data_IF_833686014561
#
_entry.id   IF_833686014561
#
_cell.length_a   1.000
_cell.length_b   1.000
_cell.length_c   1.000
_cell.angle_alpha   90.00
_cell.angle_beta   90.00
_cell.angle_gamma   90.00
#
_symmetry.space_group_name_H-M   'P 1'
#
loop_
_entity.id
_entity.type
_entity.pdbx_description
1 polymer ?
#
# COMPACT_ATOMS: atom_id res chain seq x y z
N UNK A 1 35.11 3.61 8.95
CA UNK A 1 33.93 3.19 9.35
C UNK A 1 33.14 3.80 7.89
N UNK A 2 32.11 2.99 7.78
CA UNK A 2 30.93 3.46 6.81
C UNK A 2 29.72 3.89 7.42
N UNK A 3 29.50 4.85 7.21
CA UNK A 3 28.17 5.39 7.82
C UNK A 3 26.58 5.28 6.81
N UNK A 4 26.28 4.79 7.51
CA UNK A 4 24.62 4.23 6.32
C UNK A 4 23.30 5.40 7.04
N UNK A 5 22.77 5.95 5.85
CA UNK A 5 21.41 6.71 6.70
C UNK A 5 20.25 6.93 5.33
N UNK A 6 19.17 6.63 6.33
CA UNK A 6 17.66 6.56 5.80
C UNK A 6 16.99 7.74 5.60
N UNK A 7 17.23 8.58 4.91
CA UNK A 7 16.37 9.61 5.13
C UNK A 7 14.87 9.45 4.30
N UNK A 8 14.44 10.07 5.03
CA UNK A 8 12.68 9.65 4.59
C UNK A 8 11.74 10.50 3.95
N UNK A 9 10.81 10.52 3.52
CA UNK A 9 9.61 11.83 3.60
C UNK A 9 8.47 11.36 3.18
N UNK A 10 7.64 12.03 4.09
CA UNK A 10 6.13 11.60 3.95
C UNK A 10 5.21 12.92 3.61
N UNK A 11 4.38 12.24 2.21
CA UNK A 11 3.47 13.11 1.76
C UNK A 11 2.57 12.63 1.55
N UNK A 12 0.83 13.50 1.70
CA UNK A 12 1.19 14.90 1.85
C UNK A 12 1.56 15.29 3.23
N UNK A 13 1.63 16.49 3.20
CA UNK A 13 1.65 17.21 4.70
C UNK A 13 0.13 16.78 5.33
N UNK A 14 0.20 16.21 6.94
CA UNK A 14 -0.68 15.86 7.34
C UNK A 14 -1.47 16.97 7.84
N UNK A 15 -3.43 17.12 8.11
CA UNK A 15 -3.67 17.89 8.87
C UNK A 15 -3.68 18.10 10.36
N UNK A 16 -3.42 19.03 10.74
CA UNK A 16 -3.39 18.57 12.45
C UNK A 16 -4.68 18.52 13.38
N UNK A 17 -5.34 18.67 12.39
CA UNK A 17 -6.92 17.89 12.94
C UNK A 17 -7.41 16.64 12.83
N UNK A 18 -6.44 16.08 12.06
CA UNK A 18 -7.24 14.65 11.83
C UNK A 18 -5.82 13.62 12.56
N UNK A 19 -5.02 14.40 13.35
CA UNK A 19 -3.66 13.57 14.12
C UNK A 19 -4.46 13.75 15.75
N UNK A 20 -4.69 12.33 16.44
CA UNK A 20 -5.06 12.37 17.43
C UNK A 20 -3.56 12.78 18.86
N UNK A 21 -3.90 13.22 19.69
CA UNK A 21 -2.41 13.64 20.64
C UNK A 21 -2.00 12.27 20.74
N UNK A 22 -2.36 11.65 21.08
CA UNK A 22 -1.29 10.17 21.24
C UNK A 22 -0.25 9.50 19.50
N UNK A 23 -1.00 9.25 18.40
CA UNK A 23 -0.32 9.55 17.19
C UNK A 23 0.41 10.50 17.15
N UNK A 24 0.17 12.31 17.27
CA UNK A 24 1.26 13.04 17.16
C UNK A 24 2.20 12.77 18.60
N UNK A 25 1.99 12.30 19.27
CA UNK A 25 3.31 11.99 20.47
C UNK A 25 4.04 11.00 19.69
N UNK A 26 3.67 9.86 19.07
CA UNK A 26 4.38 9.15 18.79
C UNK A 26 4.85 9.41 17.27
N UNK A 27 4.45 10.01 15.74
CA UNK A 27 5.06 10.68 15.25
C UNK A 27 6.05 11.74 15.17
N UNK A 28 6.21 12.48 16.01
CA UNK A 28 7.19 13.41 16.62
C UNK A 28 8.34 12.59 16.77
N UNK A 29 8.50 11.37 17.61
CA UNK A 29 9.53 10.85 18.42
C UNK A 29 9.97 9.97 16.62
N UNK A 30 9.24 9.19 16.04
CA UNK A 30 9.88 8.62 15.11
C UNK A 30 10.07 9.76 14.39
N UNK A 31 9.49 10.76 13.38
CA UNK A 31 9.88 11.45 12.64
C UNK A 31 10.80 12.98 12.84
N UNK A 32 11.76 14.10 12.54
CA UNK A 32 11.49 15.56 12.29
C UNK A 32 10.31 15.97 11.84
N UNK A 33 9.68 16.92 12.04
CA UNK A 33 8.58 17.54 12.12
C UNK A 33 9.12 19.18 11.29
N UNK A 34 8.05 19.77 10.48
CA UNK A 34 7.94 21.52 10.53
C UNK A 34 6.21 21.40 10.10
N UNK A 35 6.09 22.71 10.45
CA UNK A 35 4.45 23.27 10.49
C UNK A 35 4.16 23.64 8.82
N UNK A 36 3.24 23.40 8.00
CA UNK A 36 2.80 23.76 6.89
C UNK A 36 1.51 24.16 6.75
N UNK A 37 1.27 26.12 7.49
CA UNK A 37 -0.04 26.26 7.91
C UNK A 37 -1.31 25.26 8.56
N UNK A 38 -2.15 24.79 8.35
CA UNK A 38 -3.33 24.19 9.61
C UNK A 38 -2.63 22.24 9.44
N UNK A 39 -1.51 21.91 8.64
CA UNK A 39 -0.57 20.74 8.49
C UNK A 39 0.42 20.48 8.52
N UNK A 40 1.16 19.42 9.36
CA UNK A 40 2.16 19.62 9.18
C UNK A 40 3.46 18.65 8.05
N UNK A 41 4.72 18.69 8.33
CA UNK A 41 5.45 17.70 7.61
C UNK A 41 6.24 16.69 8.34
N UNK A 42 5.97 15.59 8.24
CA UNK A 42 6.95 14.24 8.41
C UNK A 42 7.65 14.23 8.13
N UNK A 43 9.43 14.18 7.88
CA UNK A 43 10.75 13.71 7.52
C UNK A 43 11.84 13.26 8.51
N UNK A 44 12.21 12.30 8.15
CA UNK A 44 13.68 11.79 8.95
C UNK A 44 15.14 12.65 8.05
N UNK A 45 16.01 13.37 8.87
CA UNK A 45 17.25 13.25 7.80
C UNK A 45 18.15 12.12 7.75
N UNK A 46 18.43 11.48 8.70
CA UNK A 46 19.13 10.33 8.80
C UNK A 46 18.13 9.05 8.89
N UNK A 47 17.28 8.78 9.41
CA UNK A 47 16.56 7.70 9.46
C UNK A 47 14.99 7.99 10.49
N UNK A 48 14.45 7.17 10.53
CA UNK A 48 13.01 7.28 11.60
C UNK A 48 13.77 6.21 12.36
N UNK A 49 13.30 6.79 13.61
CA UNK A 49 13.57 6.13 15.46
C UNK A 49 12.19 5.13 15.14
N UNK A 50 12.36 4.12 15.46
CA UNK A 50 11.50 2.68 15.77
C UNK A 50 11.93 2.30 17.07
N UNK A 51 12.82 2.92 17.78
CA UNK A 51 12.62 2.43 19.39
C UNK A 51 11.95 3.38 19.92
N UNK A 52 11.21 3.79 20.35
CA UNK A 52 10.52 4.78 21.39
C UNK A 52 10.38 4.98 22.73
N UNK A 53 11.19 5.39 23.20
CA UNK A 53 11.33 6.01 25.07
C UNK A 53 10.17 7.18 25.38
N UNK A 54 9.45 6.64 26.34
CA UNK A 54 8.34 7.46 26.99
C UNK A 54 7.88 7.38 27.90
N UNK A 55 7.75 8.34 28.86
CA UNK A 55 7.46 8.51 30.37
C UNK A 55 6.24 8.17 30.55
N UNK A 56 6.32 6.50 31.78
CA UNK A 56 5.14 5.85 31.24
C UNK A 56 4.02 6.69 31.96
N UNK A 57 3.71 7.44 32.90
CA UNK A 57 2.92 8.44 33.47
C UNK A 57 1.63 9.41 32.26
N UNK A 58 2.89 10.03 31.32
CA UNK A 58 2.48 10.76 30.01
C UNK A 58 1.89 10.24 28.92
N UNK A 59 1.91 8.98 29.04
CA UNK A 59 2.08 8.24 27.97
C UNK A 59 0.26 7.74 28.48
N UNK A 60 0.48 7.49 29.94
CA UNK A 60 -1.13 7.10 30.22
C UNK A 60 -2.47 7.99 30.42
N UNK A 61 -1.77 9.06 30.65
CA UNK A 61 -2.62 10.36 30.10
C UNK A 61 -2.76 10.85 29.01
N UNK A 62 -2.37 10.95 28.18
CA UNK A 62 -2.41 10.89 26.75
C UNK A 62 -3.73 9.54 26.27
N UNK A 63 -3.28 8.15 26.54
CA UNK A 63 -4.52 7.51 25.84
C UNK A 63 -5.11 7.52 26.67
N UNK A 64 -5.50 8.02 28.01
CA UNK A 64 -7.27 8.25 28.36
C UNK A 64 -7.71 8.96 27.68
N UNK A 65 -7.34 9.73 27.19
CA UNK A 65 -8.26 10.64 25.98
C UNK A 65 -8.88 10.21 24.68
N UNK A 66 -8.09 8.66 24.16
CA UNK A 66 -7.90 8.38 23.32
C UNK A 66 -8.98 6.78 22.81
N UNK A 67 -9.30 6.99 21.73
CA UNK A 67 -10.36 5.98 21.71
C UNK A 67 -9.71 4.20 21.11
N UNK A 68 -9.78 3.56 21.60
CA UNK A 68 -8.75 2.07 21.48
C UNK A 68 -9.45 1.54 20.53
N UNK A 69 -9.53 1.27 19.23
CA UNK A 69 -9.80 0.32 18.20
C UNK A 69 -8.48 -0.87 18.19
N UNK A 70 -9.62 -1.77 18.25
CA UNK A 70 -8.92 -3.33 17.70
C UNK A 70 -7.93 -3.07 16.21
N UNK A 71 -6.70 -3.59 16.74
CA UNK A 71 -5.39 -3.76 15.69
C UNK A 71 -4.68 -2.25 15.94
N UNK A 72 -5.58 -0.83 16.36
CA UNK A 72 -4.70 0.04 16.39
C UNK A 72 -3.45 0.38 17.23
N UNK A 73 -2.83 1.61 17.09
CA UNK A 73 -1.34 1.99 17.82
C UNK A 73 -2.19 2.55 19.26
N UNK A 74 -2.89 2.82 19.95
CA UNK A 74 -3.73 2.84 21.02
C UNK A 74 -3.75 1.68 21.85
N UNK A 75 -4.50 0.64 21.29
CA UNK A 75 -4.24 -0.75 21.82
C UNK A 75 -2.71 -1.71 22.09
N UNK A 76 -1.79 -0.88 21.17
CA UNK A 76 -0.60 -2.03 21.30
C UNK A 76 0.19 -0.95 22.72
N UNK A 77 -0.53 0.19 22.87
CA UNK A 77 0.00 1.49 23.75
C UNK A 77 -0.13 1.01 25.53
N UNK A 78 -1.54 0.55 24.88
CA UNK A 78 -2.55 0.38 26.45
C UNK A 78 -1.99 -0.83 26.58
N UNK A 79 -2.03 -2.25 25.94
CA UNK A 79 -1.36 -4.03 26.12
C UNK A 79 0.14 -3.50 26.50
N UNK A 80 1.31 -3.04 26.34
CA UNK A 80 2.83 -2.46 26.64
C UNK A 80 2.71 -1.50 28.13
N UNK A 81 1.46 -0.90 28.21
CA UNK A 81 1.46 -0.25 29.46
C UNK A 81 1.02 -0.96 30.53
N UNK A 82 -0.15 -1.98 30.60
CA UNK A 82 -0.69 -2.92 31.29
C UNK A 82 0.60 -4.42 31.40
N UNK A 83 1.63 -4.04 31.06
CA UNK A 83 2.51 -5.27 31.05
C UNK A 83 3.48 -4.59 31.52
N UNK A 84 3.86 -3.36 32.08
CA UNK A 84 4.66 -2.71 32.72
C UNK A 84 4.74 -2.45 34.50
N UNK A 85 5.90 -3.25 34.96
CA UNK A 85 6.14 -3.21 35.99
C UNK A 85 5.67 -1.72 36.87
N UNK A 86 5.00 -1.96 38.06
CA UNK A 86 4.58 -1.28 39.34
C UNK A 86 5.88 0.17 39.37
N UNK A 87 7.02 -0.04 39.81
CA UNK A 87 8.25 0.26 39.56
C UNK A 87 8.90 1.00 38.58
N UNK A 88 7.95 1.00 37.42
CA UNK A 88 8.83 1.40 36.05
C UNK A 88 8.45 2.59 35.57
N UNK A 89 8.99 4.06 35.12
CA UNK A 89 8.40 4.82 34.96
C UNK A 89 8.57 5.39 33.37
N UNK A 90 10.09 4.82 32.62
CA UNK A 90 9.99 4.70 31.47
C UNK A 90 9.25 3.05 30.81
N UNK A 91 8.95 3.48 29.65
CA UNK A 91 8.49 2.10 28.78
C UNK A 91 9.03 2.48 27.17
N UNK A 92 9.69 1.13 26.84
CA UNK A 92 9.87 1.41 25.25
C UNK A 92 9.03 0.94 24.16
N UNK A 93 8.71 1.21 23.52
CA UNK A 93 7.80 1.18 22.06
C UNK A 93 8.45 0.50 20.84
N UNK A 94 8.51 -0.58 20.72
CA UNK A 94 8.95 -1.27 19.53
C UNK A 94 8.01 -1.13 18.40
N UNK A 95 8.03 -0.63 17.58
CA UNK A 95 6.69 -0.08 16.86
C UNK A 95 7.26 -0.37 14.99
N UNK A 96 8.74 -1.82 15.32
CA UNK A 96 9.40 -2.64 14.16
C UNK A 96 8.03 -3.99 13.23
N UNK A 97 6.81 -4.35 14.43
CA UNK A 97 6.39 -5.25 13.74
C UNK A 97 4.42 -4.24 13.41
N UNK A 98 4.88 -3.41 13.72
CA UNK A 98 3.29 -2.19 13.85
C UNK A 98 3.10 -0.92 12.75
N UNK A 99 4.71 -0.80 12.81
CA UNK A 99 4.78 0.43 11.37
C UNK A 99 4.16 1.69 11.63
N UNK A 100 4.79 2.76 11.40
CA UNK A 100 4.09 4.21 11.20
C UNK A 100 3.14 3.84 10.31
N UNK A 101 3.65 3.17 8.95
CA UNK A 101 2.24 3.36 8.32
C UNK A 101 0.97 2.78 8.67
N UNK A 102 0.38 2.33 9.84
CA UNK A 102 -0.96 2.10 10.43
C UNK A 102 -1.23 3.19 11.11
N UNK A 103 -0.44 4.21 11.87
CA UNK A 103 -0.65 5.33 12.15
C UNK A 103 -1.27 6.43 11.01
N UNK A 104 -0.18 6.61 9.98
CA UNK A 104 -0.90 7.33 8.65
C UNK A 104 -2.06 6.21 8.42
N UNK A 105 -2.35 5.13 8.15
CA UNK A 105 -3.63 4.63 8.14
C UNK A 105 -4.61 4.79 8.71
N UNK A 106 -4.19 4.64 10.13
CA UNK A 106 -5.92 5.37 11.07
C UNK A 106 -6.28 6.59 10.93
N UNK A 107 -5.32 7.84 10.54
CA UNK A 107 -5.00 9.28 10.12
C UNK A 107 -6.17 9.27 9.02
N UNK A 108 -5.58 8.38 8.04
CA UNK A 108 -6.70 8.83 6.80
C UNK A 108 -7.72 7.89 6.92
N UNK A 109 -8.25 7.18 7.36
CA UNK A 109 -9.71 6.40 7.82
C UNK A 109 -10.45 7.67 8.41
N UNK A 110 -10.17 8.64 8.91
CA UNK A 110 -11.03 9.26 9.86
C UNK A 110 -10.86 10.72 9.05
N UNK A 111 -10.17 11.23 7.98
CA UNK A 111 -9.41 12.31 7.40
C UNK A 111 -9.99 12.15 5.69
N UNK A 112 -11.46 12.75 5.84
CA UNK A 112 -12.29 12.93 4.55
C UNK A 112 -10.91 14.48 3.31
N UNK A 113 -9.79 14.34 3.49
CA UNK A 113 -8.82 15.18 2.91
C UNK A 113 -7.37 14.46 2.68
N UNK A 114 -7.30 13.19 2.60
CA UNK A 114 -6.26 12.64 3.00
C UNK A 114 -7.01 11.09 1.62
N UNK A 115 -6.38 10.81 0.72
CA UNK A 115 -6.84 10.11 0.15
C UNK A 115 -5.89 8.84 0.44
N UNK A 116 -4.85 9.10 0.76
CA UNK A 116 -3.48 8.37 0.78
C UNK A 116 -2.09 9.06 1.22
N UNK A 117 -1.23 8.47 1.98
CA UNK A 117 -0.12 8.96 2.52
C UNK A 117 1.22 8.55 1.78
N UNK A 118 1.98 8.76 1.30
CA UNK A 118 3.42 8.02 0.42
C UNK A 118 4.50 8.06 1.56
N UNK A 119 5.06 7.24 2.29
CA UNK A 119 6.04 7.14 2.89
C UNK A 119 7.14 7.08 1.69
N UNK A 120 8.35 7.93 1.37
CA UNK A 120 9.49 7.75 0.65
C UNK A 120 10.72 7.35 0.85
N UNK A 121 11.18 6.70 1.44
CA UNK A 121 12.62 6.32 1.67
C UNK A 121 13.80 6.32 0.92
N UNK A 122 15.04 6.90 1.30
CA UNK A 122 15.96 6.66 0.30
C UNK A 122 17.02 5.86 1.32
N UNK A 123 18.01 4.99 1.42
CA UNK A 123 19.23 4.91 1.66
C UNK A 123 20.69 5.06 1.03
N UNK A 124 21.56 5.74 1.75
CA UNK A 124 22.70 5.79 1.57
C UNK A 124 23.68 5.16 2.22
N UNK A 125 24.86 5.78 1.45
CA UNK A 125 26.67 5.16 2.25
C UNK A 125 27.77 5.77 1.86
N UNK A 126 28.55 6.33 3.03
CA UNK A 126 29.08 7.28 3.06
C UNK A 126 30.52 7.09 1.97
N UNK A 127 30.61 5.55 1.61
CA UNK A 127 31.49 5.31 0.95
C UNK A 127 31.21 4.75 -0.23
N UNK A 128 29.84 5.04 -0.43
CA UNK A 128 29.78 4.51 -1.95
C UNK A 128 29.61 3.38 -2.37
N UNK A 129 29.25 2.33 -1.42
CA UNK A 129 29.29 1.01 -1.28
C UNK A 129 27.98 0.43 -2.12
N UNK A 130 28.14 -0.11 -3.09
CA UNK A 130 27.16 -0.50 -4.00
C UNK A 130 25.76 -1.29 -3.34
N UNK A 131 26.09 -1.96 -2.12
CA UNK A 131 24.89 -2.71 -0.85
C UNK A 131 24.37 -1.27 -0.30
N UNK A 132 24.99 0.10 -0.16
CA UNK A 132 24.35 1.18 0.74
C UNK A 132 23.55 1.93 -0.16
N UNK A 133 22.99 1.77 -1.38
CA UNK A 133 22.33 2.44 -2.07
C UNK A 133 20.83 2.05 -2.75
N UNK A 134 19.93 2.63 -2.46
CA UNK A 134 18.57 2.20 -2.97
C UNK A 134 17.99 3.19 -2.13
N UNK A 135 16.37 2.51 -2.36
CA UNK A 135 15.40 3.52 -1.81
C UNK A 135 13.65 2.70 -1.75
N UNK A 136 13.04 3.04 -1.52
CA UNK A 136 11.77 2.24 -1.06
C UNK A 136 10.10 3.30 -1.14
N UNK A 137 9.56 3.02 -1.57
CA UNK A 137 7.97 3.57 -1.37
C UNK A 137 6.97 3.03 -0.44
N UNK A 138 6.28 3.59 0.63
CA UNK A 138 5.48 2.79 0.61
C UNK A 138 3.92 3.86 1.05
N UNK A 139 3.21 3.04 0.21
CA UNK A 139 1.77 4.36 -0.23
C UNK A 139 1.05 3.42 1.04
N UNK A 140 0.20 4.02 1.63
CA UNK A 140 -0.90 3.55 2.80
C UNK A 140 -2.33 4.51 1.60
N UNK A 141 -3.24 3.79 2.10
CA UNK A 141 -4.49 4.09 1.72
C UNK A 141 -5.41 3.57 3.02
N UNK A 142 -6.39 4.37 2.91
CA UNK A 142 -7.84 3.40 3.95
C UNK A 142 -8.15 2.01 4.36
N UNK A 143 -7.87 1.40 3.37
CA UNK A 143 -7.62 -0.09 2.85
C UNK A 143 -6.10 -0.84 2.80
N UNK A 144 -5.46 -0.32 2.06
CA UNK A 144 -4.21 -0.95 1.80
C UNK A 144 -3.01 -0.56 1.96
N UNK A 145 -2.01 -1.08 2.68
CA UNK A 145 -0.56 -0.43 2.65
C UNK A 145 0.16 -1.61 2.02
N UNK A 146 0.81 -0.46 0.60
CA UNK A 146 1.47 -1.30 -0.46
C UNK A 146 3.20 -0.80 -0.49
N UNK A 147 3.87 -1.40 -0.70
CA UNK A 147 5.40 -1.46 -0.50
C UNK A 147 6.36 -1.54 -1.38
N UNK A 148 7.52 -1.14 -2.20
CA UNK A 148 8.37 -1.27 -3.17
C UNK A 148 9.55 -1.06 -3.03
N UNK A 149 10.46 -1.51 -3.24
CA UNK A 149 12.11 -1.20 -3.09
C UNK A 149 12.62 -1.34 -4.48
N UNK A 150 13.57 -0.77 -4.18
CA UNK A 150 14.91 -0.61 -5.65
C UNK A 150 15.20 -1.90 -5.97
N UNK A 151 15.51 -3.04 -4.76
CA UNK A 151 15.78 -4.07 -5.27
C UNK A 151 14.67 -5.10 -5.53
N UNK A 152 13.51 -4.99 -5.28
CA UNK A 152 12.73 -5.50 -5.92
C UNK A 152 12.33 -4.94 -7.69
N UNK A 153 12.60 -4.13 -7.80
CA UNK A 153 12.48 -3.73 -8.83
C UNK A 153 13.62 -4.11 -9.77
N UNK A 154 15.42 -4.13 -9.67
CA UNK A 154 15.70 -4.53 -9.79
C UNK A 154 16.19 -6.31 -10.19
N UNK A 155 15.17 -6.86 -8.93
CA UNK A 155 15.04 -8.30 -9.35
C UNK A 155 13.77 -8.58 -10.66
N UNK A 156 12.42 -8.03 -10.84
CA UNK A 156 11.70 -8.08 -11.68
C UNK A 156 12.42 -7.59 -13.13
N UNK A 157 13.20 -6.82 -12.96
CA UNK A 157 13.96 -6.40 -14.10
C UNK A 157 14.96 -7.13 -14.53
N UNK A 158 15.60 -8.09 -13.77
CA UNK A 158 16.33 -9.08 -13.92
C UNK A 158 15.61 -10.66 -14.46
N UNK A 159 14.93 -10.46 -13.73
CA UNK A 159 13.38 -11.60 -14.26
C UNK A 159 13.04 -11.62 -16.10
N UNK A 160 12.51 -10.21 -16.51
CA UNK A 160 12.07 -10.07 -17.41
C UNK A 160 13.30 -9.39 -18.51
N UNK A 161 14.60 -9.62 -18.29
CA UNK A 161 15.90 -9.40 -18.64
C UNK A 161 16.30 -10.83 -19.24
N UNK A 162 15.79 -11.91 -18.69
CA UNK A 162 16.51 -13.37 -18.83
C UNK A 162 14.84 -14.10 -19.50
N UNK A 163 13.69 -14.17 -18.75
CA UNK A 163 12.41 -14.89 -19.14
C UNK A 163 11.68 -14.24 -20.08
N UNK A 164 11.71 -13.02 -20.21
CA UNK A 164 11.07 -11.86 -21.12
C UNK A 164 10.07 -11.16 -20.06
N UNK A 165 9.36 -10.45 -21.07
CA UNK A 165 8.46 -9.18 -20.14
C UNK A 165 7.00 -9.73 -19.32
N UNK A 166 6.98 -11.13 -20.01
CA UNK A 166 5.96 -11.82 -19.27
C UNK A 166 6.29 -13.40 -18.54
N UNK A 167 7.67 -13.62 -18.63
CA UNK A 167 8.46 -14.83 -17.73
C UNK A 167 8.61 -14.52 -16.09
N UNK A 168 9.21 -15.47 -15.75
CA UNK A 168 9.42 -15.21 -14.53
C UNK A 168 9.92 -16.81 -14.36
N UNK A 169 11.34 -16.90 -13.08
CA UNK A 169 12.08 -18.28 -13.20
C UNK A 169 11.53 -19.37 -12.62
N UNK A 170 12.10 -20.42 -13.44
CA UNK A 170 11.09 -21.78 -13.09
C UNK A 170 10.61 -21.93 -11.65
N UNK A 171 9.77 -22.09 -10.87
CA UNK A 171 9.71 -22.59 -9.83
C UNK A 171 9.16 -21.34 -9.13
N UNK A 172 8.74 -20.24 -9.64
CA UNK A 172 8.20 -18.88 -8.75
C UNK A 172 6.73 -18.60 -9.89
N UNK A 173 5.75 -18.86 -8.95
CA UNK A 173 4.39 -18.16 -9.69
C UNK A 173 4.58 -16.70 -10.36
N UNK A 174 4.34 -16.43 -11.53
CA UNK A 174 4.27 -15.47 -11.97
C UNK A 174 2.89 -14.37 -11.45
N UNK A 175 3.20 -13.58 -10.60
CA UNK A 175 1.71 -12.43 -10.85
C UNK A 175 2.21 -11.65 -11.80
N UNK A 176 1.84 -11.75 -12.85
CA UNK A 176 1.82 -10.33 -14.14
C UNK A 176 1.00 -9.44 -13.67
N UNK A 177 1.02 -8.22 -13.48
CA UNK A 177 -0.23 -7.23 -13.66
C UNK A 177 -0.39 -6.86 -14.76
N UNK A 178 -1.25 -7.93 -15.54
CA UNK A 178 -1.90 -7.21 -16.28
C UNK A 178 -2.83 -5.90 -16.52
N UNK A 179 -2.32 -4.90 -17.00
CA UNK A 179 -3.07 -3.53 -17.41
C UNK A 179 -3.93 -3.51 -18.34
N UNK A 180 -5.01 -4.00 -18.12
CA UNK A 180 -5.84 -4.33 -19.48
C UNK A 180 -6.58 -2.72 -19.41
N UNK A 181 -6.43 -2.26 -20.47
CA UNK A 181 -7.01 -0.93 -20.94
C UNK A 181 -8.65 -1.26 -21.49
N UNK A 182 -9.31 -0.81 -20.30
CA UNK A 182 -10.95 -0.70 -20.12
C UNK A 182 -11.02 -0.38 -21.34
N UNK A 183 -10.80 0.51 -21.81
CA UNK A 183 -11.33 1.12 -23.40
C UNK A 183 -10.85 -0.17 -25.04
N UNK A 184 -10.20 -0.86 -24.59
CA UNK A 184 -9.78 -2.39 -25.58
C UNK A 184 -10.55 -2.78 -24.70
N UNK A 185 -11.07 -3.03 -23.88
CA UNK A 185 -11.74 -4.50 -23.39
C UNK A 185 -13.24 -3.99 -24.10
N UNK A 186 -13.75 -2.63 -24.03
CA UNK A 186 -14.99 -2.44 -24.64
C UNK A 186 -15.21 -2.39 -26.43
N UNK A 187 -13.73 -1.77 -26.66
CA UNK A 187 -13.76 -2.22 -28.40
C UNK A 187 -13.96 -3.90 -28.56
N UNK A 188 -13.19 -4.74 -27.95
CA UNK A 188 -13.35 -6.14 -28.08
C UNK A 188 -14.92 -6.81 -27.62
N UNK A 189 -16.20 -6.42 -26.77
CA UNK A 189 -17.19 -6.56 -26.28
C UNK A 189 -17.78 -6.25 -27.69
N UNK A 190 -17.68 -5.04 -28.33
CA UNK A 190 -18.54 -4.28 -29.16
C UNK A 190 -18.07 -5.53 -30.41
N UNK A 191 -17.01 -5.56 -30.71
CA UNK A 191 -16.41 -6.34 -31.48
C UNK A 191 -17.15 -7.79 -31.73
N UNK A 192 -16.98 -8.73 -30.35
CA UNK A 192 -17.69 -9.78 -30.13
C UNK A 192 -19.41 -9.72 -30.34
N UNK A 193 -19.92 -8.64 -29.71
CA UNK A 193 -21.03 -8.53 -30.06
C UNK A 193 -21.60 -8.62 -31.33
N UNK A 194 -21.08 -8.00 -32.44
CA UNK A 194 -21.07 -8.13 -33.50
C UNK A 194 -20.90 -9.18 -34.49
N UNK A 195 -20.39 -10.24 -33.89
CA UNK A 195 -19.52 -11.21 -34.83
C UNK A 195 -20.23 -12.74 -34.03
N UNK A 196 -20.45 -13.04 -32.76
CA UNK A 196 -20.71 -13.98 -32.35
C UNK A 196 -21.75 -14.08 -30.73
N UNK A 197 -22.18 -13.14 -30.62
CA UNK A 197 -23.54 -13.26 -29.83
C UNK A 197 -24.76 -14.01 -30.43
N UNK A 198 -25.36 -14.92 -29.60
CA UNK A 198 -26.73 -15.41 -30.34
C UNK A 198 -27.63 -14.48 -30.22
N UNK A 199 -28.56 -14.63 -31.08
CA UNK A 199 -29.44 -13.56 -31.35
C UNK A 199 -30.63 -13.59 -29.94
N UNK A 200 -30.39 -12.35 -29.44
CA UNK A 200 -31.08 -11.89 -28.08
C UNK A 200 -29.96 -11.35 -27.14
N UNK A 201 -28.65 -11.87 -27.47
CA UNK A 201 -27.68 -11.61 -26.09
C UNK A 201 -27.44 -9.81 -26.41
N UNK A 202 -27.99 -8.93 -25.68
CA UNK A 202 -27.17 -7.39 -25.60
C UNK A 202 -25.92 -7.67 -24.54
N UNK A 203 -24.95 -6.89 -25.51
CA UNK A 203 -23.95 -6.57 -24.77
C UNK A 203 -23.47 -4.81 -24.39
N UNK A 204 -25.28 -3.87 -24.06
CA UNK A 204 -25.60 -3.06 -23.77
C UNK A 204 -25.15 -3.14 -22.24
N UNK A 205 -25.43 -4.46 -21.82
CA UNK A 205 -25.98 -4.31 -20.30
C UNK A 205 -24.40 -4.48 -19.39
N UNK A 206 -23.43 -4.19 -20.12
CA UNK A 206 -22.12 -4.29 -19.84
C UNK A 206 -21.59 -3.55 -19.33
N UNK A 207 -21.47 -3.38 -17.42
CA UNK A 207 -20.80 -2.25 -16.73
C UNK A 207 -19.39 -2.34 -16.52
N UNK A 208 -19.28 -1.00 -16.28
CA UNK A 208 -17.28 -0.82 -15.74
C UNK A 208 -17.06 -1.61 -14.77
N UNK A 209 -18.01 -2.27 -13.78
CA UNK A 209 -17.63 -2.91 -12.69
C UNK A 209 -17.79 -4.33 -13.08
N UNK A 210 -18.29 -5.11 -14.54
CA UNK A 210 -18.74 -6.09 -15.35
C UNK A 210 -17.08 -6.17 -16.01
N UNK A 211 -16.21 -5.29 -16.35
CA UNK A 211 -15.51 -5.31 -16.90
C UNK A 211 -13.82 -5.46 -15.92
N UNK A 212 -14.36 -4.28 -14.65
CA UNK A 212 -13.10 -5.15 -13.78
C UNK A 212 -12.97 -6.17 -13.26
N UNK A 213 -14.24 -6.82 -12.77
CA UNK A 213 -14.42 -8.15 -12.28
C UNK A 213 -13.49 -9.47 -13.38
N UNK A 214 -14.27 -9.00 -14.61
CA UNK A 214 -13.51 -9.47 -15.77
C UNK A 214 -11.85 -9.83 -15.96
N UNK A 215 -11.45 -8.34 -15.99
CA UNK A 215 -10.33 -8.45 -15.88
C UNK A 215 -9.70 -9.23 -14.75
N UNK A 216 -10.11 -8.91 -13.48
CA UNK A 216 -9.33 -9.79 -12.56
C UNK A 216 -9.27 -11.14 -12.92
N UNK A 217 -10.49 -12.13 -12.69
CA UNK A 217 -10.79 -13.52 -13.37
C UNK A 217 -9.96 -13.67 -14.89
N UNK A 218 -9.35 -13.12 -15.43
CA UNK A 218 -8.60 -13.16 -16.55
C UNK A 218 -7.44 -13.26 -16.33
N UNK A 219 -6.54 -12.39 -14.90
CA UNK A 219 -5.69 -12.04 -15.14
C UNK A 219 -5.25 -13.37 -13.65
N UNK A 220 -6.25 -13.77 -13.04
CA UNK A 220 -6.06 -15.22 -12.21
C UNK A 220 -5.87 -16.27 -13.22
N UNK A 221 -6.62 -16.35 -14.21
CA UNK A 221 -6.67 -17.34 -15.43
C UNK A 221 -5.27 -17.17 -16.07
N UNK A 222 -4.45 -16.29 -16.51
CA UNK A 222 -3.05 -15.99 -17.20
C UNK A 222 -2.55 -16.88 -17.73
N UNK A 223 -2.67 -18.14 -17.84
CA UNK A 223 -2.09 -19.26 -18.43
C UNK A 223 -3.02 -20.00 -19.79
N UNK A 224 -4.37 -19.70 -19.49
CA UNK A 224 -5.15 -19.75 -20.33
C UNK A 224 -5.42 -18.75 -21.59
N UNK A 225 -4.81 -17.25 -20.76
CA UNK A 225 -5.18 -16.53 -21.67
C UNK A 225 -4.40 -16.15 -22.90
N UNK A 226 -3.04 -16.86 -22.68
CA UNK A 226 -1.59 -16.92 -23.44
C UNK A 226 -2.24 -18.00 -24.56
N UNK A 227 -2.82 -19.26 -23.73
CA UNK A 227 -3.24 -20.59 -24.72
C UNK A 227 -4.40 -19.70 -26.12
N UNK A 228 -5.14 -18.86 -25.62
CA UNK A 228 -6.43 -18.72 -26.38
C UNK A 228 -6.41 -17.31 -26.95
N UNK A 229 -5.55 -16.83 -27.26
CA UNK A 229 -5.41 -15.30 -27.93
C UNK A 229 -5.19 -14.46 -26.68
N UNK A 230 -5.80 -13.45 -27.56
CA UNK A 230 -5.63 -11.81 -27.12
C UNK A 230 -6.73 -12.04 -26.09
N UNK A 231 -5.92 -11.23 -24.85
CA UNK A 231 -6.13 -11.15 -23.27
C UNK A 231 -7.41 -10.12 -22.86
N UNK A 232 -7.65 -9.57 -23.87
CA UNK A 232 -8.87 -8.29 -24.11
C UNK A 232 -9.54 -9.45 -24.51
N UNK A 233 -9.70 -10.07 -25.42
CA UNK A 233 -10.70 -10.91 -25.76
C UNK A 233 -11.33 -12.14 -24.75
N UNK A 234 -10.36 -12.90 -24.08
CA UNK A 234 -10.41 -13.48 -23.15
C UNK A 234 -11.43 -12.41 -21.82
N UNK A 235 -11.24 -10.93 -21.36
CA UNK A 235 -11.31 -10.63 -20.48
C UNK A 235 -13.11 -10.30 -20.84
N UNK A 236 -13.45 -9.85 -22.22
CA UNK A 236 -14.39 -9.26 -22.97
C UNK A 236 -15.62 -10.28 -22.59
N UNK A 237 -14.96 -11.75 -23.26
CA UNK A 237 -16.01 -12.85 -23.01
C UNK A 237 -16.60 -12.89 -21.37
N UNK A 238 -15.38 -12.88 -20.50
CA UNK A 238 -15.52 -12.69 -19.13
C UNK A 238 -16.92 -11.97 -18.51
N UNK A 239 -16.62 -10.42 -19.27
CA UNK A 239 -17.12 -9.40 -18.99
C UNK A 239 -18.98 -9.45 -19.47
N UNK A 240 -19.10 -9.90 -20.33
CA UNK A 240 -20.29 -10.67 -21.54
C UNK A 240 -20.95 -11.35 -20.28
N UNK A 241 -20.16 -12.92 -19.59
CA UNK A 241 -20.56 -13.71 -18.70
C UNK A 241 -21.25 -13.38 -17.43
N UNK A 242 -20.42 -12.65 -17.00
CA UNK A 242 -20.88 -11.93 -16.04
C UNK A 242 -22.49 -10.98 -16.07
N UNK A 243 -22.01 -10.14 -16.79
CA UNK A 243 -23.50 -9.64 -16.95
C UNK A 243 -24.42 -10.04 -17.14
N UNK A 244 -24.61 -11.71 -18.11
CA UNK A 244 -25.45 -12.59 -18.32
C UNK A 244 -26.12 -12.90 -17.12
N UNK A 245 -25.30 -13.46 -15.59
CA UNK A 245 -25.51 -13.79 -14.43
C UNK A 245 -25.91 -13.20 -13.37
N UNK A 246 -25.98 -11.71 -13.90
CA UNK A 246 -25.98 -10.54 -13.23
C UNK A 246 -27.86 -10.44 -13.38
N UNK A 247 -28.19 -10.46 -14.64
CA UNK A 247 -29.39 -10.20 -15.47
C UNK A 247 -30.15 -11.84 -15.19
N UNK A 248 -30.07 -12.93 -14.76
CA UNK A 248 -30.66 -14.06 -15.27
C UNK A 248 -31.36 -14.60 -13.35
#
# INVERSE_FOLDING_TARGET
>A
MADYFFPTVVWPTIPVDAITPLEMMLLTQIYENEPDGDAIYFFASEGTNDCLWFNAAELREVLAGETVTPGGVAELVRDKLAALGADEEEIELDLADQGDDRIFQAIIRRCDQLDHVTITSAWTCSKMRPDGFGGGVTMVTADHILSSTTHQMEAELLDRAEYGELGCAPGHGSHVLLRLDEAEVRRAITAIAKADLPAGADASGVTDEDIRAACLQTVEATDLAVQHGSIAAVAARAAIAIARRRNA
#
